data_IF_490592016446
#
_entry.id   IF_490592016446
#
_cell.length_a   1.000
_cell.length_b   1.000
_cell.length_c   1.000
_cell.angle_alpha   90.00
_cell.angle_beta   90.00
_cell.angle_gamma   90.00
#
_symmetry.space_group_name_H-M   'P 1'
#
loop_
_entity.id
_entity.type
_entity.pdbx_description
1 polymer ?
#
# COMPACT_ATOMS: atom_id res chain seq x y z
N UNK A 1 -26.75 -9.73 43.07
CA UNK A 1 -25.29 -9.88 42.09
C UNK A 1 -24.66 -8.31 42.25
N UNK A 2 -24.02 -8.35 42.64
CA UNK A 2 -23.29 -7.05 42.10
C UNK A 2 -21.75 -6.85 40.69
N UNK A 3 -22.09 -6.27 39.94
CA UNK A 3 -20.98 -6.25 38.54
C UNK A 3 -19.48 -5.09 38.94
N UNK A 4 -18.60 -6.03 39.09
CA UNK A 4 -17.76 -4.82 39.32
C UNK A 4 -17.64 -4.08 37.83
N UNK A 5 -17.18 -2.54 37.97
CA UNK A 5 -16.81 -2.01 36.99
C UNK A 5 -15.77 -1.69 37.26
N UNK A 6 -14.63 -1.43 35.48
CA UNK A 6 -13.15 -1.09 35.59
C UNK A 6 -13.03 0.25 36.32
N UNK A 7 -12.31 0.68 37.11
CA UNK A 7 -12.08 2.16 37.37
C UNK A 7 -11.69 2.93 36.29
N UNK A 8 -11.77 4.18 35.72
CA UNK A 8 -11.45 4.95 34.49
C UNK A 8 -9.78 4.91 35.13
N UNK A 9 -9.40 5.36 33.97
CA UNK A 9 -7.79 5.70 33.83
C UNK A 9 -7.59 6.89 34.28
N UNK A 10 -6.48 7.15 34.33
CA UNK A 10 -5.57 8.89 34.73
C UNK A 10 -5.39 9.43 33.52
N UNK A 11 -5.66 10.63 32.88
CA UNK A 11 -5.13 11.02 31.75
C UNK A 11 -3.53 11.00 31.64
N UNK A 12 -2.86 10.84 30.60
CA UNK A 12 -1.54 10.64 30.41
C UNK A 12 -1.14 12.08 30.22
N UNK A 13 -0.45 12.21 30.24
CA UNK A 13 0.89 13.65 30.08
C UNK A 13 1.07 14.01 28.73
N UNK A 14 1.47 12.88 28.08
CA UNK A 14 2.20 12.83 27.11
C UNK A 14 0.84 12.63 25.54
N UNK A 15 -0.52 13.09 25.77
CA UNK A 15 -1.20 13.03 24.74
C UNK A 15 -1.24 14.63 23.54
N UNK A 16 -0.68 15.06 23.92
CA UNK A 16 -0.31 16.94 23.63
C UNK A 16 -0.19 17.13 22.11
N UNK A 17 1.21 15.56 21.66
CA UNK A 17 2.01 15.97 20.58
C UNK A 17 0.89 15.08 19.75
N UNK A 18 0.33 16.16 18.52
CA UNK A 18 -0.26 15.28 17.68
C UNK A 18 -0.79 16.04 16.67
N UNK A 19 -0.47 16.21 15.03
CA UNK A 19 -0.52 16.50 14.12
C UNK A 19 -2.36 16.91 13.72
N UNK A 20 -2.62 17.86 13.05
CA UNK A 20 -4.10 18.06 12.86
C UNK A 20 -4.70 17.22 11.67
N UNK A 21 -5.83 16.29 11.90
CA UNK A 21 -6.33 15.95 11.18
C UNK A 21 -7.98 16.27 10.53
N UNK A 22 -7.76 16.47 8.70
CA UNK A 22 -8.92 17.09 8.53
C UNK A 22 -9.66 15.84 8.08
N UNK A 23 -10.75 15.99 8.57
CA UNK A 23 -11.84 14.92 8.76
C UNK A 23 -12.22 15.23 6.97
N UNK A 24 -12.84 13.93 6.62
CA UNK A 24 -13.36 14.16 4.77
C UNK A 24 -14.65 14.24 4.65
N UNK A 25 -15.27 15.07 4.16
CA UNK A 25 -16.70 14.77 3.42
C UNK A 25 -17.69 14.18 3.72
N UNK A 26 -16.81 12.86 3.53
CA UNK A 26 -17.51 11.36 3.16
C UNK A 26 -17.04 10.48 4.26
N UNK A 27 -17.68 9.32 5.26
CA UNK A 27 -17.55 8.54 5.39
C UNK A 27 -16.30 7.97 5.46
N UNK A 28 -15.31 7.60 6.58
CA UNK A 28 -14.01 6.98 5.71
C UNK A 28 -13.98 5.45 5.38
N UNK A 29 -13.52 5.36 4.23
CA UNK A 29 -13.17 4.17 3.53
C UNK A 29 -12.17 4.15 3.37
N UNK A 30 -11.85 3.33 4.66
CA UNK A 30 -10.23 2.74 4.77
C UNK A 30 -9.45 1.51 4.90
N UNK A 31 -9.02 1.42 4.14
CA UNK A 31 -8.30 -0.13 3.31
C UNK A 31 -7.15 0.25 4.21
N UNK A 32 -6.90 0.41 5.22
CA UNK A 32 -5.51 0.54 5.86
C UNK A 32 -5.07 -0.74 6.25
N UNK A 33 -4.73 -1.92 5.33
CA UNK A 33 -3.46 -2.17 5.43
C UNK A 33 -2.70 -2.10 4.10
N UNK A 34 -1.69 -0.87 4.58
CA UNK A 34 -0.83 0.08 3.90
C UNK A 34 0.18 -1.19 4.55
N UNK A 35 0.53 -2.68 3.69
CA UNK A 35 1.98 -2.94 3.81
C UNK A 35 2.87 -1.89 3.45
N UNK A 36 3.28 -0.92 3.95
CA UNK A 36 3.66 0.32 3.82
C UNK A 36 5.51 -0.52 4.48
N UNK A 37 5.88 -1.07 3.90
CA UNK A 37 6.98 -1.56 3.91
C UNK A 37 8.00 -0.45 3.94
N UNK A 38 8.01 0.67 4.26
CA UNK A 38 8.78 2.16 4.50
C UNK A 38 9.11 2.43 5.67
N UNK A 39 8.44 1.79 6.90
CA UNK A 39 8.82 1.98 8.40
C UNK A 39 9.11 0.33 8.37
N UNK A 40 10.38 0.62 9.36
CA UNK A 40 11.08 -1.07 9.54
C UNK A 40 9.83 -0.78 10.96
N UNK A 41 9.79 -2.51 11.42
CA UNK A 41 9.08 -3.12 12.29
C UNK A 41 9.69 -3.17 13.94
N UNK A 42 10.83 -2.85 13.45
CA UNK A 42 11.78 -2.75 15.00
C UNK A 42 11.63 -1.06 15.53
N UNK A 43 11.59 -0.91 16.40
CA UNK A 43 11.80 -0.05 17.91
C UNK A 43 12.07 0.32 18.42
N UNK A 44 13.23 1.65 18.53
CA UNK A 44 14.27 1.26 19.20
C UNK A 44 13.56 1.42 21.12
N UNK A 45 14.89 0.93 21.81
CA UNK A 45 14.64 1.10 22.94
C UNK A 45 15.46 2.41 23.48
N UNK A 46 15.24 2.45 25.24
CA UNK A 46 16.45 3.12 25.59
C UNK A 46 17.96 3.07 25.54
N UNK A 47 18.21 1.71 25.44
CA UNK A 47 19.50 1.13 25.57
C UNK A 47 19.99 1.05 24.05
N UNK A 48 19.27 1.13 23.06
CA UNK A 48 19.47 1.22 21.57
C UNK A 48 19.80 2.48 21.15
N UNK A 49 19.15 3.69 21.80
CA UNK A 49 19.08 5.20 21.48
C UNK A 49 20.52 5.83 22.29
N UNK A 50 20.77 4.71 23.43
CA UNK A 50 22.45 5.26 24.08
C UNK A 50 23.43 5.11 23.44
N UNK A 51 23.06 3.34 22.27
CA UNK A 51 23.85 2.67 21.75
C UNK A 51 24.63 3.62 20.72
N UNK A 52 23.20 4.29 19.80
CA UNK A 52 23.07 5.30 18.72
C UNK A 52 23.87 6.32 18.87
N UNK A 53 24.13 6.79 19.99
CA UNK A 53 24.36 8.16 20.41
C UNK A 53 25.71 8.03 20.46
N UNK A 54 26.41 6.96 21.45
CA UNK A 54 27.39 6.71 21.56
C UNK A 54 28.71 6.59 20.04
N UNK A 55 27.95 5.59 19.09
CA UNK A 55 28.17 5.34 17.97
C UNK A 55 27.55 6.19 16.68
N UNK A 56 27.59 7.48 16.45
CA UNK A 56 27.17 8.59 16.36
C UNK A 56 28.31 9.60 16.45
N UNK A 57 29.04 9.61 17.68
CA UNK A 57 30.28 10.13 17.47
C UNK A 57 31.27 9.84 16.98
N UNK A 58 31.25 8.43 16.57
CA UNK A 58 32.45 7.33 15.82
C UNK A 58 32.10 7.80 14.64
N UNK A 59 31.09 7.22 13.89
CA UNK A 59 30.84 7.50 12.36
C UNK A 59 28.88 7.95 12.50
N UNK A 60 28.82 8.95 11.38
CA UNK A 60 27.76 9.53 10.97
C UNK A 60 26.33 8.11 11.27
N UNK A 61 25.82 8.36 11.79
CA UNK A 61 24.40 7.54 12.01
C UNK A 61 22.74 8.07 12.16
N UNK A 62 21.88 7.43 11.84
CA UNK A 62 20.44 7.92 11.44
C UNK A 62 19.71 6.73 12.56
N UNK A 63 18.39 7.41 13.59
CA UNK A 63 18.40 6.54 14.24
C UNK A 63 17.30 5.01 13.59
N UNK A 64 16.79 6.13 12.69
CA UNK A 64 15.82 5.21 11.52
C UNK A 64 16.57 4.17 10.47
N UNK A 65 17.99 4.81 10.06
CA UNK A 65 18.87 3.88 9.39
C UNK A 65 18.92 2.70 10.33
N UNK A 66 19.69 2.73 12.01
CA UNK A 66 19.67 1.87 12.82
C UNK A 66 18.70 0.78 13.18
N UNK A 67 17.25 1.66 13.21
CA UNK A 67 16.06 0.79 13.14
C UNK A 67 16.26 -0.48 11.65
N UNK A 68 16.24 0.28 10.49
CA UNK A 68 16.30 -0.24 9.53
C UNK A 68 17.57 -1.69 9.28
N UNK A 69 18.42 -1.43 9.71
CA UNK A 69 19.67 -2.15 9.92
C UNK A 69 19.23 -3.67 11.10
N UNK A 70 18.52 -3.07 11.79
CA UNK A 70 18.16 -4.30 12.91
C UNK A 70 16.91 -5.02 12.62
N UNK A 71 15.82 -4.09 11.91
CA UNK A 71 14.78 -4.95 11.01
C UNK A 71 15.14 -5.59 9.77
N UNK A 72 16.36 -5.44 9.13
CA UNK A 72 16.79 -6.27 8.16
C UNK A 72 17.51 -7.95 8.83
N UNK A 73 18.33 -7.43 9.83
CA UNK A 73 19.16 -8.70 10.67
C UNK A 73 18.12 -10.19 11.28
N UNK A 74 16.83 -8.97 11.99
CA UNK A 74 15.69 -9.85 12.87
C UNK A 74 15.16 -10.58 11.32
N UNK A 75 14.70 -10.09 9.82
CA UNK A 75 13.91 -10.51 8.83
C UNK A 75 14.68 -11.85 8.23
N UNK A 76 16.45 -11.21 8.10
CA UNK A 76 16.94 -12.31 7.63
C UNK A 76 17.17 -13.86 8.48
N UNK A 77 17.45 -13.59 9.50
CA UNK A 77 17.65 -14.66 10.90
C UNK A 77 16.49 -16.08 10.94
N UNK A 78 15.45 -15.18 10.91
CA UNK A 78 13.90 -16.16 11.12
C UNK A 78 14.09 -16.61 12.15
N UNK A 79 14.55 -18.22 12.38
CA UNK A 79 14.96 -19.06 13.91
C UNK A 79 16.21 -19.18 14.02
N UNK A 80 17.25 -18.72 13.02
CA UNK A 80 18.59 -18.99 13.28
C UNK A 80 20.00 -17.68 13.57
N UNK A 81 20.70 -17.53 14.29
CA UNK A 81 21.75 -16.42 14.38
C UNK A 81 22.08 -16.30 13.22
N UNK A 82 22.21 -15.18 12.59
CA UNK A 82 23.06 -14.54 11.03
C UNK A 82 24.17 -14.77 11.31
N UNK A 83 25.13 -15.08 10.37
CA UNK A 83 26.81 -15.23 10.57
C UNK A 83 27.16 -13.48 10.29
N UNK A 84 28.32 -13.25 10.28
CA UNK A 84 29.02 -11.62 9.98
C UNK A 84 28.98 -11.65 8.37
N UNK A 85 29.46 -12.86 7.68
CA UNK A 85 29.41 -12.66 6.18
C UNK A 85 27.91 -12.17 5.69
N UNK A 86 26.80 -12.92 6.13
CA UNK A 86 25.49 -12.87 5.77
C UNK A 86 24.82 -12.01 5.90
N UNK A 87 25.47 -11.08 7.28
CA UNK A 87 24.58 -9.59 7.59
C UNK A 87 25.39 -8.37 6.45
N UNK A 88 26.40 -8.88 6.23
CA UNK A 88 27.30 -7.94 4.70
C UNK A 88 26.75 -8.13 3.43
N UNK A 89 25.81 -9.11 3.75
CA UNK A 89 24.90 -9.43 2.33
C UNK A 89 23.52 -8.76 2.75
N UNK A 90 22.77 -8.95 3.58
CA UNK A 90 21.93 -8.03 4.14
C UNK A 90 21.38 -6.47 4.07
N UNK A 91 22.74 -6.12 4.57
CA UNK A 91 22.87 -4.95 5.19
C UNK A 91 24.31 -4.29 3.71
N UNK A 92 23.61 -2.55 3.13
CA UNK A 92 24.14 -2.13 2.20
C UNK A 92 24.87 -0.56 2.24
N UNK A 93 25.95 -1.36 3.64
CA UNK A 93 26.53 -0.07 4.78
C UNK A 93 27.78 -0.43 4.62
N UNK A 94 28.30 0.18 5.13
CA UNK A 94 29.90 0.40 5.33
C UNK A 94 30.62 -1.27 6.15
N UNK A 95 31.46 -1.61 6.33
CA UNK A 95 32.23 -2.71 6.46
C UNK A 95 32.45 -2.65 7.99
N UNK A 96 33.03 -1.65 8.46
CA UNK A 96 32.85 -1.13 10.03
C UNK A 96 31.87 -1.22 10.48
N UNK A 97 30.93 0.06 10.31
CA UNK A 97 29.40 0.19 10.77
C UNK A 97 28.74 -1.29 10.83
N UNK A 98 28.65 -2.27 9.83
CA UNK A 98 28.20 -3.35 9.83
C UNK A 98 28.23 -4.13 10.92
N UNK A 99 29.88 -4.10 10.78
CA UNK A 99 30.55 -4.97 12.34
C UNK A 99 29.98 -4.29 13.88
N UNK A 100 29.95 -3.14 13.71
CA UNK A 100 29.56 -2.79 15.47
C UNK A 100 28.00 -2.86 15.70
N UNK A 101 27.59 -2.93 14.29
CA UNK A 101 25.59 -2.97 14.72
C UNK A 101 25.63 -4.66 14.71
N UNK A 102 25.98 -5.55 14.09
CA UNK A 102 26.40 -7.22 14.63
C UNK A 102 26.36 -7.41 15.67
N UNK A 103 28.25 -7.22 16.04
CA UNK A 103 28.08 -7.78 17.12
C UNK A 103 27.36 -7.20 18.70
N UNK A 104 26.59 -5.64 18.46
CA UNK A 104 25.54 -4.91 19.30
C UNK A 104 24.03 -6.02 19.33
N UNK A 105 23.58 -6.24 17.91
CA UNK A 105 22.55 -6.66 18.00
C UNK A 105 22.85 -8.13 18.45
N UNK A 106 24.04 -9.00 17.61
CA UNK A 106 23.95 -10.65 18.16
C UNK A 106 24.84 -10.90 19.69
N UNK A 107 24.83 -9.44 20.87
CA UNK A 107 25.05 -9.44 21.94
C UNK A 107 23.60 -9.65 22.59
N UNK A 108 22.29 -8.50 21.88
CA UNK A 108 20.96 -8.75 22.22
C UNK A 108 20.70 -9.88 22.35
N UNK A 109 20.66 -10.26 21.26
CA UNK A 109 20.13 -11.68 20.69
C UNK A 109 19.72 -12.61 21.61
N UNK A 110 21.76 -13.26 22.12
CA UNK A 110 22.17 -13.58 22.78
C UNK A 110 21.03 -13.66 24.19
N UNK A 111 21.65 -12.38 24.39
CA UNK A 111 21.13 -12.10 26.02
C UNK A 111 19.16 -12.04 26.45
N UNK A 112 18.70 -12.07 25.06
CA UNK A 112 16.99 -12.14 25.33
C UNK A 112 16.96 -13.99 25.25
N UNK A 113 15.72 -14.27 25.87
CA UNK A 113 14.78 -15.43 26.15
C UNK A 113 14.06 -15.66 25.20
N UNK A 114 14.02 -14.89 24.41
CA UNK A 114 12.71 -14.40 23.46
C UNK A 114 13.62 -15.24 21.95
N UNK A 115 13.46 -15.93 21.10
CA UNK A 115 13.81 -16.11 19.95
C UNK A 115 13.97 -15.24 18.84
N UNK A 116 13.08 -13.65 19.29
CA UNK A 116 13.40 -12.69 18.20
C UNK A 116 13.47 -11.41 19.15
N UNK A 117 13.93 -10.65 18.56
CA UNK A 117 13.75 -8.99 19.31
C UNK A 117 12.81 -8.46 19.27
N UNK A 118 11.66 -8.78 18.22
CA UNK A 118 10.45 -8.68 17.96
C UNK A 118 9.19 -9.69 18.63
N UNK A 119 8.88 -9.18 19.44
CA UNK A 119 7.50 -9.56 20.04
C UNK A 119 6.32 -10.44 19.00
N UNK A 120 6.52 -11.57 19.12
CA UNK A 120 5.74 -12.24 18.13
C UNK A 120 4.43 -13.09 18.77
N UNK A 121 3.08 -12.74 17.94
CA UNK A 121 2.21 -13.45 18.89
C UNK A 121 2.36 -14.86 18.20
N UNK A 122 2.24 -16.05 19.49
CA UNK A 122 2.35 -17.49 19.42
C UNK A 122 1.48 -18.05 18.73
N UNK A 123 1.62 -18.30 17.63
CA UNK A 123 0.35 -18.91 16.52
C UNK A 123 0.35 -20.89 16.98
N UNK A 124 -0.24 -21.53 16.22
CA UNK A 124 -0.42 -22.61 16.50
C UNK A 124 0.27 -23.62 15.67
N UNK A 125 0.78 -24.52 16.22
CA UNK A 125 1.71 -25.23 15.25
C UNK A 125 0.87 -26.33 14.66
N UNK A 126 1.47 -26.50 13.09
CA UNK A 126 0.55 -27.25 12.39
C UNK A 126 0.13 -28.77 12.53
N UNK A 127 1.42 -29.76 13.32
CA UNK A 127 0.96 -30.89 13.82
C UNK A 127 -0.01 -31.46 14.47
N UNK A 128 -1.06 -30.48 14.18
CA UNK A 128 -2.37 -30.95 14.43
C UNK A 128 -2.71 -31.32 16.33
N UNK A 129 -1.92 -31.33 16.83
CA UNK A 129 -1.63 -31.44 18.22
C UNK A 129 -2.53 -29.89 19.03
N UNK A 130 -3.35 -30.41 20.01
CA UNK A 130 -4.21 -29.55 20.03
C UNK A 130 -3.39 -28.80 21.28
N UNK A 131 -3.07 -28.05 21.66
CA UNK A 131 -2.38 -27.00 21.98
C UNK A 131 -3.03 -26.26 22.79
N UNK A 132 -3.53 -26.65 24.35
CA UNK A 132 -4.40 -26.06 25.45
C UNK A 132 -3.41 -24.94 26.01
N UNK A 133 -2.75 -24.47 25.18
CA UNK A 133 -2.02 -22.87 25.87
C UNK A 133 -2.77 -22.21 25.60
N UNK A 134 -2.84 -21.38 26.33
CA UNK A 134 -4.36 -19.59 26.71
C UNK A 134 -3.14 -18.83 25.91
N UNK A 135 -1.79 -18.92 25.79
CA UNK A 135 -1.86 -18.00 24.62
C UNK A 135 -1.36 -18.17 23.14
N UNK A 136 -1.81 -19.34 22.92
CA UNK A 136 -1.82 -19.18 21.36
C UNK A 136 -3.02 -18.66 20.71
N UNK A 137 -2.65 -17.92 20.22
CA UNK A 137 -3.99 -17.33 19.48
C UNK A 137 -4.09 -17.15 18.04
N UNK A 138 -5.04 -16.92 17.29
CA UNK A 138 -5.51 -16.93 15.44
C UNK A 138 -5.13 -18.28 15.26
N UNK A 139 -6.06 -19.39 15.15
CA UNK A 139 -6.26 -20.27 14.50
C UNK A 139 -6.35 -20.03 13.00
N UNK A 140 -5.97 -20.92 12.10
CA UNK A 140 -5.87 -20.69 10.71
C UNK A 140 -7.14 -22.11 10.17
N UNK A 141 -8.28 -21.78 9.85
CA UNK A 141 -8.84 -22.37 9.24
C UNK A 141 -9.08 -22.89 7.60
N UNK A 142 -8.88 -24.25 7.91
CA UNK A 142 -8.48 -24.55 6.70
C UNK A 142 -9.49 -23.38 5.03
N UNK A 143 -8.80 -23.87 4.03
CA UNK A 143 -9.53 -22.87 2.98
C UNK A 143 -10.22 -24.17 1.61
N UNK A 144 -10.96 -23.78 1.45
CA UNK A 144 -12.05 -25.01 0.43
C UNK A 144 -11.53 -24.85 -1.10
N UNK A 145 -11.19 -25.58 -1.90
CA UNK A 145 -11.01 -25.84 -3.29
C UNK A 145 -11.77 -24.92 -4.08
N UNK A 146 -13.36 -24.53 -4.14
CA UNK A 146 -14.22 -23.90 -4.58
C UNK A 146 -13.85 -22.72 -4.97
N UNK A 147 -12.59 -21.98 -4.01
CA UNK A 147 -12.35 -20.79 -4.50
C UNK A 147 -11.08 -20.13 -5.70
N UNK A 148 -10.56 -21.11 -6.58
CA UNK A 148 -9.70 -20.64 -7.57
C UNK A 148 -10.63 -20.08 -8.96
N UNK A 149 -11.78 -20.47 -9.16
CA UNK A 149 -12.40 -19.48 -10.30
C UNK A 149 -12.78 -18.30 -9.92
N UNK A 150 -12.77 -17.85 -8.58
CA UNK A 150 -13.17 -17.09 -8.44
C UNK A 150 -12.03 -16.21 -8.11
N UNK A 151 -10.97 -16.71 -7.94
CA UNK A 151 -9.38 -15.89 -7.50
C UNK A 151 -8.84 -15.58 -8.91
N UNK A 152 -9.62 -16.18 -9.98
CA UNK A 152 -9.14 -15.92 -11.70
C UNK A 152 -9.67 -14.67 -11.77
N UNK A 153 -11.01 -14.44 -11.64
CA UNK A 153 -12.30 -13.89 -11.94
C UNK A 153 -11.39 -12.50 -11.18
N UNK A 154 -11.23 -12.81 -9.88
CA UNK A 154 -11.04 -11.23 -8.67
C UNK A 154 -9.49 -10.75 -9.82
N UNK A 155 -8.57 -11.75 -10.43
CA UNK A 155 -7.12 -11.27 -10.44
C UNK A 155 -7.37 -10.30 -11.82
N UNK A 156 -8.35 -10.67 -12.80
CA UNK A 156 -8.51 -9.98 -14.00
C UNK A 156 -9.20 -8.38 -13.49
N UNK A 157 -10.08 -8.77 -12.41
CA UNK A 157 -10.85 -7.17 -11.97
C UNK A 157 -10.20 -6.46 -11.55
N UNK A 158 -8.93 -6.82 -10.53
CA UNK A 158 -7.82 -6.50 -10.09
C UNK A 158 -7.01 -5.87 -11.22
N UNK A 159 -6.52 -6.35 -12.24
CA UNK A 159 -6.00 -5.65 -13.07
C UNK A 159 -6.40 -4.59 -14.01
N UNK A 160 -8.12 -4.39 -13.99
CA UNK A 160 -8.36 -3.73 -14.55
C UNK A 160 -8.47 -2.51 -13.52
N UNK A 161 -8.94 -2.39 -12.37
CA UNK A 161 -8.92 -1.75 -11.75
C UNK A 161 -6.98 -0.40 -11.22
N UNK A 162 -5.99 -1.14 -11.58
CA UNK A 162 -4.62 -1.27 -11.84
C UNK A 162 -4.66 -0.22 -12.65
N UNK A 163 -4.80 -0.50 -14.21
CA UNK A 163 -4.96 0.16 -15.27
C UNK A 163 -5.68 1.84 -14.64
N UNK A 164 -6.58 1.79 -13.97
CA UNK A 164 -7.47 2.70 -14.04
C UNK A 164 -6.80 3.63 -13.01
N UNK A 165 -6.37 3.14 -12.36
CA UNK A 165 -5.48 4.11 -10.77
C UNK A 165 -4.18 4.41 -11.53
N UNK A 166 -3.78 3.39 -12.57
CA UNK A 166 -2.34 4.16 -12.69
C UNK A 166 -2.52 5.64 -14.31
N UNK A 167 -3.67 5.12 -14.77
CA UNK A 167 -3.99 6.38 -15.41
C UNK A 167 -4.42 7.96 -14.49
N UNK A 168 -5.12 7.12 -13.20
CA UNK A 168 -5.42 8.74 -12.58
C UNK A 168 -4.58 9.12 -11.78
N UNK A 169 -3.56 8.18 -11.69
CA UNK A 169 -1.92 8.81 -11.23
C UNK A 169 -1.30 9.85 -11.84
N UNK A 170 -0.84 9.34 -13.35
CA UNK A 170 -0.51 9.77 -14.11
C UNK A 170 -1.25 11.43 -14.51
N UNK A 171 -2.72 11.78 -14.27
CA UNK A 171 -3.13 12.62 -14.64
C UNK A 171 -3.10 13.34 -13.34
N UNK A 172 -2.99 12.90 -12.21
CA UNK A 172 -2.82 13.68 -11.07
C UNK A 172 -1.40 14.44 -11.06
N UNK A 173 -0.47 13.40 -10.96
CA UNK A 173 1.16 14.12 -11.67
C UNK A 173 1.04 15.12 -12.95
N UNK A 174 0.57 15.34 -13.50
CA UNK A 174 0.55 16.45 -14.89
C UNK A 174 -0.01 17.53 -14.44
N UNK A 175 -1.04 16.97 -13.58
CA UNK A 175 -1.71 18.26 -12.76
C UNK A 175 -0.83 19.05 -11.96
N UNK A 176 -0.44 18.34 -11.00
CA UNK A 176 0.77 19.18 -10.07
C UNK A 176 2.20 19.64 -11.01
N UNK A 177 2.37 18.82 -11.76
CA UNK A 177 3.16 19.28 -13.15
C UNK A 177 3.13 20.77 -13.59
N UNK A 178 1.62 21.37 -14.16
CA UNK A 178 1.04 22.07 -14.53
C UNK A 178 1.09 23.53 -13.27
N UNK A 179 1.07 22.91 -12.01
CA UNK A 179 0.47 24.08 -11.41
C UNK A 179 2.16 24.38 -10.82
N UNK A 180 3.24 23.54 -10.85
CA UNK A 180 4.54 23.75 -10.45
C UNK A 180 5.27 25.10 -11.55
N UNK A 181 4.92 24.85 -12.71
CA UNK A 181 4.98 25.48 -13.83
C UNK A 181 4.71 26.81 -14.04
N UNK A 182 3.21 26.91 -13.09
CA UNK A 182 2.18 28.05 -13.23
C UNK A 182 3.22 29.29 -12.28
N UNK A 183 3.27 28.38 -10.87
CA UNK A 183 3.71 29.06 -10.10
C UNK A 183 5.41 29.45 -10.29
N UNK A 184 5.53 29.06 -10.71
CA UNK A 184 7.38 29.49 -11.39
C UNK A 184 7.24 30.28 -12.49
N UNK A 185 6.23 30.19 -13.51
CA UNK A 185 5.95 31.58 -14.16
C UNK A 185 5.57 33.23 -13.38
N UNK A 186 4.35 32.57 -13.01
CA UNK A 186 3.98 33.78 -11.70
C UNK A 186 5.20 34.65 -11.23
N UNK A 187 6.33 33.79 -10.32
CA UNK A 187 7.57 34.21 -9.77
C UNK A 187 7.98 34.94 -10.70
N UNK A 188 8.07 34.73 -11.93
CA UNK A 188 9.36 35.15 -13.06
C UNK A 188 8.67 36.48 -13.62
N UNK A 189 7.76 36.36 -13.69
CA UNK A 189 6.76 37.29 -14.05
C UNK A 189 6.71 38.87 -13.01
N UNK A 190 6.41 38.23 -11.66
CA UNK A 190 6.61 39.29 -10.31
C UNK A 190 7.58 39.95 -10.29
N UNK A 191 9.17 39.30 -10.03
CA UNK A 191 10.54 39.67 -10.47
C UNK A 191 10.86 40.38 -11.95
N UNK A 192 10.44 40.43 -12.85
CA UNK A 192 10.36 41.02 -14.18
C UNK A 192 9.50 42.57 -14.05
N UNK A 193 8.05 42.18 -13.09
CA UNK A 193 7.72 43.19 -13.20
C UNK A 193 7.99 44.44 -12.16
N UNK A 194 8.89 44.28 -10.73
CA UNK A 194 9.46 44.48 -9.91
C UNK A 194 10.80 45.38 -10.16
N UNK A 195 11.52 44.77 -11.41
CA UNK A 195 12.99 44.56 -11.87
C UNK A 195 12.16 46.30 -13.32
N UNK A 196 11.31 45.72 -13.80
CA UNK A 196 10.47 46.63 -15.23
C UNK A 196 9.84 47.81 -14.70
N UNK A 197 9.56 48.16 -13.40
CA UNK A 197 8.87 49.53 -13.09
C UNK A 197 10.20 50.44 -12.87
N UNK A 198 11.50 50.03 -13.40
CA UNK A 198 12.38 50.95 -13.90
C UNK A 198 12.53 51.11 -15.02
N UNK A 199 11.83 50.58 -16.44
CA UNK A 199 11.91 50.44 -17.58
C UNK A 199 10.59 50.44 -18.66
N UNK A 200 9.37 50.85 -17.86
CA UNK A 200 8.15 51.31 -18.46
C UNK A 200 7.76 50.11 -19.54
N UNK A 201 8.05 49.04 -19.03
CA UNK A 201 6.83 47.96 -19.99
C UNK A 201 6.19 47.17 -19.54
N UNK A 202 5.13 47.69 -18.96
CA UNK A 202 3.96 47.15 -18.18
C UNK A 202 3.27 46.92 -18.88
N UNK A 203 3.19 47.12 -20.23
CA UNK A 203 1.48 47.12 -21.60
C UNK A 203 2.09 45.66 -21.73
N UNK A 204 2.89 45.26 -22.19
CA UNK A 204 3.44 43.92 -23.13
C UNK A 204 3.33 42.60 -22.11
N UNK A 205 3.69 42.50 -20.86
CA UNK A 205 3.22 41.57 -20.36
C UNK A 205 1.74 41.15 -20.08
N UNK A 206 0.79 42.19 -20.03
CA UNK A 206 -0.44 41.88 -19.38
C UNK A 206 -1.14 41.46 -20.54
N UNK A 207 -0.38 41.94 -22.11
CA UNK A 207 -1.74 41.10 -22.55
C UNK A 207 -1.20 40.03 -23.25
N UNK A 208 0.04 39.66 -23.28
CA UNK A 208 0.09 38.03 -23.58
C UNK A 208 -0.35 37.42 -22.35
N UNK A 209 -0.77 37.52 -21.18
CA UNK A 209 -1.82 36.69 -19.77
C UNK A 209 -2.77 36.36 -20.26
N UNK A 210 -3.97 37.53 -20.86
CA UNK A 210 -4.95 37.92 -21.25
C UNK A 210 -5.23 36.92 -22.21
N UNK A 211 -4.53 36.85 -23.40
CA UNK A 211 -4.16 35.88 -24.63
C UNK A 211 -4.24 34.75 -24.29
N UNK A 212 -3.18 33.95 -23.90
CA UNK A 212 -3.33 32.63 -23.14
C UNK A 212 -4.27 32.15 -22.32
N UNK A 213 -4.76 32.52 -21.24
CA UNK A 213 -6.15 32.48 -20.69
C UNK A 213 -7.35 32.25 -21.40
N UNK A 214 -7.77 33.05 -22.84
CA UNK A 214 -8.42 32.74 -23.61
C UNK A 214 -8.45 31.53 -24.13
N UNK A 215 -7.02 31.51 -24.72
CA UNK A 215 -6.60 29.75 -25.37
C UNK A 215 -7.07 28.66 -24.43
N UNK A 216 -6.74 28.76 -23.60
CA UNK A 216 -6.78 27.82 -22.74
C UNK A 216 -8.53 27.11 -22.28
N UNK A 217 -9.25 28.27 -21.86
CA UNK A 217 -10.68 28.16 -21.89
C UNK A 217 -10.84 27.70 -23.27
N UNK A 218 -10.90 28.34 -24.35
CA UNK A 218 -11.48 27.66 -25.61
C UNK A 218 -11.37 25.96 -25.91
N UNK A 219 -9.92 25.96 -25.75
CA UNK A 219 -9.51 24.33 -25.91
C UNK A 219 -9.90 23.06 -24.80
N UNK A 220 -10.76 23.75 -23.24
CA UNK A 220 -11.83 22.74 -22.82
C UNK A 220 -13.04 23.31 -23.18
N UNK A 221 -13.60 24.19 -23.80
CA UNK A 221 -14.64 24.32 -24.31
C UNK A 221 -14.87 23.37 -25.57
N UNK A 222 -14.03 23.27 -26.85
CA UNK A 222 -13.58 22.28 -27.71
C UNK A 222 -13.88 20.90 -27.53
N UNK A 223 -13.39 20.45 -26.00
CA UNK A 223 -13.30 19.24 -25.97
C UNK A 223 -14.93 18.96 -25.04
N UNK A 224 -15.76 19.98 -24.66
CA UNK A 224 -17.26 19.31 -24.79
C UNK A 224 -17.78 19.40 -25.60
N UNK A 225 -17.65 19.69 -26.61
CA UNK A 225 -18.74 20.20 -27.72
C UNK A 225 -18.60 19.08 -29.10
N UNK A 226 -17.82 18.27 -29.02
CA UNK A 226 -17.22 17.47 -29.91
C UNK A 226 -17.01 15.99 -29.85
N UNK A 227 -18.06 15.11 -29.23
CA UNK A 227 -18.10 13.95 -30.41
C UNK A 227 -18.96 13.00 -29.09
N UNK A 228 -20.75 13.29 -29.18
CA UNK A 228 -21.52 12.11 -28.52
C UNK A 228 -21.47 10.92 -29.87
N UNK A 229 -21.40 9.57 -29.44
CA UNK A 229 -21.62 8.35 -30.14
C UNK A 229 -22.68 8.40 -30.90
N UNK A 230 -22.20 8.32 -32.55
CA UNK A 230 -22.84 8.76 -33.35
C UNK A 230 -23.88 7.44 -33.15
N UNK A 231 -24.94 7.57 -33.13
CA UNK A 231 -26.14 6.38 -33.80
C UNK A 231 -25.46 5.60 -34.46
N UNK A 232 -25.02 4.36 -34.22
CA UNK A 232 -24.60 3.16 -35.50
C UNK A 232 -26.05 3.24 -35.94
N UNK A 233 -26.15 3.13 -37.23
CA UNK A 233 -27.23 2.28 -38.12
C UNK A 233 -27.08 0.99 -37.49
N UNK A 234 -28.14 0.48 -37.26
CA UNK A 234 -28.28 -1.13 -36.92
C UNK A 234 -27.81 -1.97 -38.46
N UNK A 235 -27.19 -2.95 -38.54
CA UNK A 235 -26.50 -3.49 -39.15
C UNK A 235 -27.41 -5.19 -39.42
N UNK A 236 -27.33 -5.05 -40.65
CA UNK A 236 -28.21 -6.04 -41.02
C UNK A 236 -28.18 -7.69 -40.18
N UNK A 237 -29.50 -8.43 -40.06
CA UNK A 237 -29.51 -9.11 -39.19
C UNK A 237 -27.97 -10.59 -40.02
N UNK A 238 -27.51 -11.28 -39.02
CA UNK A 238 -26.95 -12.38 -39.26
C UNK A 238 -27.49 -13.35 -39.92
N UNK A 239 -27.54 -13.96 -41.48
CA UNK A 239 -27.94 -14.87 -42.35
C UNK A 239 -27.49 -15.76 -41.11
N UNK A 240 -28.83 -16.50 -40.80
CA UNK A 240 -28.93 -18.34 -40.10
C UNK A 240 -28.55 -19.27 -41.36
N UNK A 241 -27.55 -20.07 -41.21
CA UNK A 241 -27.53 -21.39 -42.17
C UNK A 241 -28.34 -22.01 -41.66
N UNK A 242 -28.74 -23.29 -42.74
CA UNK A 242 -30.16 -23.71 -42.51
C UNK A 242 -29.71 -25.01 -41.67
N UNK A 243 -30.74 -25.21 -40.78
CA UNK A 243 -30.60 -26.61 -39.79
C UNK A 243 -30.54 -27.53 -40.46
N UNK A 244 -29.86 -28.41 -39.58
CA UNK A 244 -29.84 -30.15 -39.88
C UNK A 244 -29.26 -30.90 -38.47
N UNK A 245 -29.91 -32.00 -38.39
CA UNK A 245 -30.99 -32.05 -38.22
C UNK A 245 -31.36 -33.01 -36.72
N UNK A 246 -32.15 -33.28 -36.23
CA UNK A 246 -33.16 -33.59 -34.97
C UNK A 246 -32.30 -35.08 -34.45
N UNK A 247 -31.18 -34.84 -33.52
CA UNK A 247 -30.69 -36.20 -32.91
C UNK A 247 -31.85 -37.15 -31.76
N UNK A 248 -32.37 -37.97 -32.09
CA UNK A 248 -33.45 -38.38 -31.17
C UNK A 248 -33.02 -37.95 -29.88
N UNK A 249 -34.41 -37.61 -29.07
CA UNK A 249 -34.65 -37.39 -27.20
C UNK A 249 -34.78 -39.59 -27.27
N UNK A 250 -34.13 -39.50 -26.56
CA UNK A 250 -33.89 -40.83 -25.80
C UNK A 250 -35.24 -40.62 -25.04
N UNK A 251 -36.22 -41.30 -25.05
CA UNK A 251 -37.01 -41.81 -24.55
C UNK A 251 -36.75 -42.42 -23.20
N UNK A 252 -37.16 -42.04 -22.26
CA UNK A 252 -36.80 -43.04 -20.81
C UNK A 252 -38.07 -44.56 -20.77
N UNK A 253 -36.97 -45.45 -21.51
CA UNK A 253 -37.55 -46.73 -21.06
C UNK A 253 -38.46 -46.76 -20.03
N UNK A 254 -39.45 -48.10 -20.14
CA UNK A 254 -39.93 -48.47 -18.77
C UNK A 254 -39.47 -48.77 -17.48
N UNK A 255 -39.49 -48.35 -16.39
CA UNK A 255 -38.71 -48.62 -15.22
C UNK A 255 -39.75 -50.31 -15.23
N UNK A 256 -38.76 -50.86 -14.91
CA UNK A 256 -38.82 -52.65 -14.49
C UNK A 256 -39.40 -52.27 -12.92
N UNK A 257 -40.35 -53.00 -12.57
CA UNK A 257 -41.34 -53.18 -11.00
C UNK A 257 -39.33 -54.07 -10.56
N UNK A 258 -38.94 -53.13 -9.14
CA UNK A 258 -38.09 -54.51 -8.42
C UNK A 258 -39.43 -55.36 -7.78
N UNK A 259 -38.94 -56.44 -8.09
CA UNK A 259 -40.38 -57.35 -7.54
C UNK A 259 -39.70 -56.98 -5.85
N UNK A 260 -40.21 -57.31 -4.98
CA UNK A 260 -40.19 -57.79 -3.62
C UNK A 260 -39.67 -59.20 -3.84
N UNK A 261 -38.53 -59.21 -2.40
CA UNK A 261 -38.48 -60.04 -2.50
C UNK A 261 -38.23 -60.05 -1.07
N UNK A 262 -39.16 -61.11 -0.09
CA UNK A 262 -38.62 -61.27 1.69
C UNK A 262 -37.51 -61.52 1.75
#
# INVERSE_FOLDING_TARGET
HVFPLPRAFSLVLFLNEGSHWCLPPCLERSAWFSLDTEQPDYDLDADDEAFVLKLKKKMEISLLQFEEMIDRLEKGSGQQLVSLPEAKLLLKEDDELIKEVFEYWSRKRRSSKAQSLIPTVKQEKRDGSSTNDPYVAFQNRKNDEASYEKMLKLRRDLSRAVTILEMIKRREKSKRELLHLTLEICEKRCVCLSAGTSLGLTVTCLLTSAVLLQEHHGRLRRRSDGRGPGRARPDPAPDHPPGSPHQPVQTPGPRRPQGLQV
#
